data_IF_880236874540
#
_entry.id   IF_880236874540
#
_cell.length_a   1.000
_cell.length_b   1.000
_cell.length_c   1.000
_cell.angle_alpha   90.00
_cell.angle_beta   90.00
_cell.angle_gamma   90.00
#
_symmetry.space_group_name_H-M   'P 1'
#
loop_
_entity.id
_entity.type
_entity.pdbx_description
1 polymer ?
#
# COMPACT_ATOMS: atom_id res chain seq x y z
N UNK A 1 -46.60 -11.76 34.63
CA UNK A 1 -47.53 -11.59 33.75
C UNK A 1 -46.56 -11.99 32.61
N UNK A 2 -47.08 -13.13 31.81
CA UNK A 2 -46.80 -13.22 30.24
C UNK A 2 -46.77 -12.33 29.33
N UNK A 3 -46.20 -11.95 28.72
CA UNK A 3 -46.47 -11.04 27.01
C UNK A 3 -45.51 -12.07 26.15
N UNK A 4 -46.39 -13.08 25.06
CA UNK A 4 -46.01 -13.81 23.98
C UNK A 4 -46.70 -12.96 22.92
N UNK A 5 -45.36 -13.14 22.12
CA UNK A 5 -45.34 -12.16 20.66
C UNK A 5 -45.63 -12.88 19.81
N UNK A 6 -46.24 -13.10 18.47
CA UNK A 6 -45.89 -14.45 17.79
C UNK A 6 -45.70 -13.80 16.56
N UNK A 7 -44.53 -14.66 15.80
CA UNK A 7 -44.36 -14.41 14.64
C UNK A 7 -45.38 -14.39 13.58
N UNK A 8 -44.93 -13.42 12.44
CA UNK A 8 -45.82 -14.02 11.23
C UNK A 8 -44.53 -14.61 10.27
N UNK A 9 -44.79 -15.37 9.81
CA UNK A 9 -44.52 -15.89 8.28
C UNK A 9 -44.94 -15.46 6.85
N UNK A 10 -43.93 -14.96 6.23
CA UNK A 10 -44.53 -14.24 4.92
C UNK A 10 -44.07 -15.28 4.09
N UNK A 11 -44.84 -15.78 3.48
CA UNK A 11 -44.77 -16.85 1.89
C UNK A 11 -44.43 -15.65 0.75
N UNK A 12 -43.41 -16.51 0.01
CA UNK A 12 -42.57 -16.28 -0.94
C UNK A 12 -42.97 -16.34 -1.94
N UNK A 13 -43.56 -16.13 -2.94
CA UNK A 13 -43.79 -15.89 -4.62
C UNK A 13 -43.09 -16.87 -5.61
N UNK A 14 -43.22 -17.55 -5.71
CA UNK A 14 -42.64 -18.49 -6.96
C UNK A 14 -42.23 -17.96 -8.52
N UNK A 15 -41.65 -17.19 -8.92
CA UNK A 15 -42.00 -16.59 -10.14
C UNK A 15 -41.11 -17.52 -11.27
N UNK A 16 -41.84 -17.93 -11.99
CA UNK A 16 -41.33 -19.08 -13.22
C UNK A 16 -40.14 -18.59 -14.03
N UNK A 17 -39.46 -19.04 -14.41
CA UNK A 17 -38.23 -18.40 -15.42
C UNK A 17 -38.65 -19.90 -16.47
N UNK A 18 -38.77 -18.36 -17.69
CA UNK A 18 -38.86 -19.38 -19.26
C UNK A 18 -37.88 -19.60 -19.63
N UNK A 19 -37.47 -20.95 -20.13
CA UNK A 19 -36.43 -21.51 -20.86
C UNK A 19 -36.62 -21.03 -22.53
N UNK A 20 -35.69 -19.77 -23.01
CA UNK A 20 -35.57 -19.73 -24.39
C UNK A 20 -34.58 -20.82 -24.70
N UNK A 21 -34.30 -21.61 -25.42
CA UNK A 21 -33.73 -22.53 -26.41
C UNK A 21 -32.78 -21.63 -27.57
N UNK A 22 -31.89 -21.32 -27.32
CA UNK A 22 -30.96 -20.27 -29.25
C UNK A 22 -30.21 -21.57 -29.49
N UNK A 23 -30.37 -21.77 -31.02
CA UNK A 23 -29.68 -22.42 -31.65
C UNK A 23 -27.76 -22.09 -31.96
N UNK A 24 -27.45 -23.19 -31.49
CA UNK A 24 -26.18 -23.13 -31.92
C UNK A 24 -25.89 -23.06 -33.77
N UNK A 25 -25.28 -21.85 -34.20
CA UNK A 25 -24.96 -22.03 -35.47
C UNK A 25 -23.09 -21.59 -35.71
N UNK A 26 -23.07 -22.98 -36.08
CA UNK A 26 -21.48 -22.88 -36.37
C UNK A 26 -20.71 -22.38 -37.15
N UNK A 27 -19.72 -21.05 -36.62
CA UNK A 27 -19.35 -20.71 -38.42
C UNK A 27 -17.44 -20.44 -37.96
N UNK A 28 -17.03 -21.42 -39.30
CA UNK A 28 -15.58 -21.35 -39.38
C UNK A 28 -15.36 -20.30 -39.77
N UNK A 29 -14.30 -19.76 -39.26
CA UNK A 29 -13.40 -18.77 -39.88
C UNK A 29 -12.56 -19.40 -41.04
N UNK A 30 -12.37 -18.66 -41.88
CA UNK A 30 -11.14 -18.91 -43.27
C UNK A 30 -10.15 -18.22 -42.86
N UNK A 31 -9.23 -18.55 -42.18
CA UNK A 31 -7.81 -18.36 -42.21
C UNK A 31 -7.49 -17.57 -43.75
N UNK A 32 -7.39 -16.30 -44.48
CA UNK A 32 -6.78 -15.54 -45.16
C UNK A 32 -5.54 -15.16 -45.05
N UNK A 33 -4.49 -15.91 -45.56
CA UNK A 33 -3.60 -15.00 -45.54
C UNK A 33 -3.45 -14.10 -46.83
N UNK A 34 -3.11 -12.81 -46.36
CA UNK A 34 -2.77 -11.82 -47.04
C UNK A 34 -1.68 -10.98 -46.30
N UNK A 35 -0.34 -11.38 -47.00
CA UNK A 35 0.70 -10.44 -46.97
C UNK A 35 -0.01 -8.84 -48.19
N UNK A 36 0.30 -8.22 -47.15
CA UNK A 36 0.32 -6.61 -48.08
C UNK A 36 0.69 -5.71 -47.09
N UNK A 37 1.97 -5.27 -47.52
CA UNK A 37 2.67 -3.69 -47.08
C UNK A 37 1.69 -2.88 -46.99
N UNK A 38 1.23 -1.89 -46.06
CA UNK A 38 0.68 -1.25 -45.90
C UNK A 38 0.61 -0.61 -44.58
N UNK A 39 1.45 0.64 -44.42
CA UNK A 39 1.71 1.36 -42.66
C UNK A 39 0.29 1.91 -42.60
N UNK A 40 0.02 0.88 -41.22
CA UNK A 40 -1.03 1.87 -39.96
C UNK A 40 -0.31 1.60 -38.59
N UNK A 41 -0.10 3.00 -38.58
CA UNK A 41 0.41 3.40 -36.99
C UNK A 41 -0.81 2.64 -36.35
N UNK A 42 -0.79 1.73 -35.38
CA UNK A 42 -1.45 1.29 -34.51
C UNK A 42 -0.74 2.23 -32.72
N UNK A 43 -1.30 2.65 -32.60
CA UNK A 43 -1.17 3.45 -31.25
C UNK A 43 -0.67 2.51 -29.82
N UNK A 44 1.09 3.04 -29.86
CA UNK A 44 1.53 2.36 -29.15
C UNK A 44 0.66 2.65 -28.05
N UNK A 45 0.74 1.60 -27.23
CA UNK A 45 0.43 1.15 -25.89
C UNK A 45 1.84 2.22 -24.86
N UNK A 46 1.37 2.99 -24.29
CA UNK A 46 2.32 3.56 -23.27
C UNK A 46 3.32 2.73 -23.03
N UNK A 47 4.34 3.13 -22.93
CA UNK A 47 5.65 1.85 -22.90
C UNK A 47 6.19 2.17 -21.49
N UNK A 48 6.16 1.54 -20.17
CA UNK A 48 6.88 1.61 -19.21
C UNK A 48 8.31 2.47 -19.40
N UNK A 49 8.72 3.63 -19.01
CA UNK A 49 9.82 3.91 -19.01
C UNK A 49 10.90 2.49 -19.05
N UNK A 50 11.72 2.52 -19.79
CA UNK A 50 13.06 1.69 -19.84
C UNK A 50 13.65 1.90 -18.59
N UNK A 51 14.29 0.90 -17.68
CA UNK A 51 14.82 1.38 -16.65
C UNK A 51 16.50 2.36 -17.21
N UNK A 52 16.62 3.60 -16.42
CA UNK A 52 17.74 4.55 -16.71
C UNK A 52 19.28 3.79 -16.43
N UNK A 53 19.39 2.72 -17.50
CA UNK A 53 20.53 2.15 -17.41
C UNK A 53 21.85 3.02 -16.78
N UNK A 54 21.89 4.39 -15.79
CA UNK A 54 22.33 5.50 -15.37
C UNK A 54 22.58 5.70 -14.20
N UNK A 55 21.68 5.03 -13.41
CA UNK A 55 21.01 5.01 -11.98
C UNK A 55 21.91 5.04 -11.06
N UNK A 56 22.19 6.34 -10.55
CA UNK A 56 23.04 6.48 -9.11
C UNK A 56 22.51 5.69 -7.98
N UNK A 57 23.00 5.06 -7.39
CA UNK A 57 22.42 4.17 -6.33
C UNK A 57 22.82 4.91 -4.91
N UNK A 58 22.10 5.12 -3.78
CA UNK A 58 22.43 5.56 -2.84
C UNK A 58 23.03 3.88 -1.52
N UNK A 59 23.00 4.38 -0.53
CA UNK A 59 23.75 3.18 -0.18
C UNK A 59 22.72 2.27 -0.09
N UNK A 60 23.68 1.11 0.74
CA UNK A 60 22.66 -0.40 0.39
C UNK A 60 21.75 -0.44 2.22
N UNK A 61 21.04 -0.64 2.01
CA UNK A 61 19.98 -0.77 3.09
C UNK A 61 19.84 -3.08 3.32
N UNK A 62 20.47 -3.24 4.98
CA UNK A 62 19.79 -4.20 5.01
C UNK A 62 18.20 -4.97 4.74
N UNK A 63 18.20 -5.54 4.82
CA UNK A 63 16.80 -6.50 5.14
C UNK A 63 15.68 -5.56 6.02
N UNK A 64 14.46 -5.76 5.64
CA UNK A 64 13.78 -4.70 6.66
C UNK A 64 14.26 -3.22 7.48
N UNK A 65 15.25 -2.60 6.60
CA UNK A 65 16.08 -0.94 6.77
C UNK A 65 16.94 -1.71 8.21
N UNK A 66 17.53 -3.07 8.34
CA UNK A 66 18.21 -3.15 9.57
C UNK A 66 17.51 -3.38 11.04
N UNK A 67 15.96 -3.23 10.63
CA UNK A 67 15.19 -3.16 11.91
C UNK A 67 14.59 -4.37 12.10
N UNK A 68 14.86 -4.78 13.92
CA UNK A 68 14.27 -6.64 14.19
C UNK A 68 12.48 -6.46 14.09
N UNK A 69 12.34 -7.83 14.20
CA UNK A 69 10.84 -7.31 14.51
C UNK A 69 10.38 -7.12 16.14
N UNK A 70 11.18 -7.47 17.14
CA UNK A 70 11.53 -6.45 17.90
C UNK A 70 11.89 -5.50 18.82
N UNK A 71 12.66 -4.67 17.40
CA UNK A 71 12.70 -3.44 17.64
C UNK A 71 11.53 -2.65 17.42
N UNK A 72 10.99 -3.30 16.29
CA UNK A 72 9.55 -2.45 15.98
C UNK A 72 8.39 -2.93 16.66
N UNK A 73 8.35 -4.18 17.49
CA UNK A 73 7.35 -4.21 18.64
C UNK A 73 7.54 -3.34 19.72
N UNK A 74 9.01 -3.07 20.07
CA UNK A 74 9.36 -2.08 21.10
C UNK A 74 8.85 -0.88 20.90
N UNK A 75 9.00 -0.32 19.75
CA UNK A 75 8.79 1.04 19.33
C UNK A 75 7.17 1.39 18.81
N UNK A 76 6.31 0.74 18.37
CA UNK A 76 4.91 0.29 18.39
C UNK A 76 4.37 0.28 19.17
N UNK A 77 4.75 -0.78 20.77
CA UNK A 77 4.13 -1.02 21.45
C UNK A 77 2.94 -2.24 20.99
N UNK A 78 3.00 -2.82 19.84
CA UNK A 78 2.20 -3.83 19.56
C UNK A 78 3.03 -4.86 20.04
N UNK A 79 2.03 -5.76 20.46
CA UNK A 79 2.31 -7.66 20.61
C UNK A 79 1.84 -8.30 19.08
N UNK A 80 2.63 -9.49 19.16
CA UNK A 80 2.14 -10.32 18.66
C UNK A 80 2.08 -9.88 16.85
N UNK A 81 3.44 -9.41 16.13
CA UNK A 81 3.34 -8.70 15.21
C UNK A 81 4.18 -9.76 14.39
N UNK A 82 3.86 -10.48 12.98
CA UNK A 82 3.83 -11.63 12.55
C UNK A 82 4.41 -10.50 11.62
N UNK A 83 5.60 -10.73 10.97
CA UNK A 83 6.15 -10.12 9.41
C UNK A 83 5.46 -11.26 8.28
N UNK A 84 4.78 -10.51 7.89
CA UNK A 84 4.00 -11.20 6.46
C UNK A 84 4.08 -11.51 5.02
N UNK A 85 5.51 -10.28 4.86
CA UNK A 85 6.71 -10.34 3.81
C UNK A 85 7.86 -9.98 4.10
N UNK A 86 9.19 -10.49 3.51
CA UNK A 86 10.14 -10.27 3.93
C UNK A 86 10.98 -11.09 2.60
N UNK A 87 11.28 -9.31 1.92
CA UNK A 87 12.53 -9.63 1.07
C UNK A 87 12.97 -8.30 0.98
N UNK A 88 14.01 -8.49 -0.49
CA UNK A 88 15.40 -7.38 -0.51
C UNK A 88 15.12 -6.16 -0.76
N UNK A 89 13.67 -5.74 -0.83
CA UNK A 89 13.29 -4.20 -1.41
C UNK A 89 11.88 -4.03 -0.09
N UNK A 90 11.57 -4.72 1.08
CA UNK A 90 10.75 -4.42 1.54
C UNK A 90 10.38 -5.43 2.45
N UNK A 91 9.62 -5.29 3.63
CA UNK A 91 9.06 -5.73 4.48
C UNK A 91 7.60 -5.24 4.99
N UNK A 92 6.32 -6.35 5.94
CA UNK A 92 5.49 -5.87 6.25
C UNK A 92 5.32 -6.73 7.29
N UNK A 93 4.36 -5.81 7.96
CA UNK A 93 4.06 -6.34 9.50
C UNK A 93 2.43 -5.91 10.01
N UNK A 94 1.93 -7.53 9.91
CA UNK A 94 0.04 -7.29 10.92
C UNK A 94 0.49 -7.87 12.23
N UNK A 95 -0.52 -7.34 12.83
CA UNK A 95 -0.84 -8.02 13.96
C UNK A 95 -1.78 -9.45 13.78
N UNK A 96 -0.78 -10.56 14.16
CA UNK A 96 -1.78 -11.52 14.28
C UNK A 96 -1.88 -11.94 12.96
N UNK A 97 -0.73 -11.49 11.89
CA UNK A 97 -1.05 -12.17 10.62
C UNK A 97 -2.46 -11.50 9.65
N UNK A 98 -3.55 -10.51 10.43
CA UNK A 98 -4.67 -10.02 9.91
C UNK A 98 -4.85 -9.04 9.35
N UNK A 99 -5.49 -8.34 8.52
CA UNK A 99 -5.58 -6.72 7.45
C UNK A 99 -6.45 -6.23 8.19
N UNK A 100 -6.85 -6.23 9.41
CA UNK A 100 -7.88 -5.29 10.29
C UNK A 100 -6.92 -4.55 11.45
N UNK A 101 -5.97 -4.98 11.48
CA UNK A 101 -4.88 -4.63 12.93
C UNK A 101 -4.06 -3.90 11.79
N UNK A 102 -3.31 -3.52 13.28
CA UNK A 102 -2.13 -2.24 13.20
C UNK A 102 -1.24 -2.45 11.50
N UNK A 103 -0.69 -1.71 11.04
CA UNK A 103 -0.02 -2.14 9.58
C UNK A 103 1.45 -1.41 9.53
N UNK A 104 2.30 -2.27 9.65
CA UNK A 104 3.33 -1.79 9.82
C UNK A 104 4.37 -2.22 8.41
N UNK A 105 5.11 -1.26 7.44
CA UNK A 105 5.87 -1.39 6.27
C UNK A 105 7.24 -0.98 6.13
N UNK A 106 8.40 -1.49 5.79
CA UNK A 106 9.61 -0.84 5.03
C UNK A 106 9.63 -0.93 3.59
N UNK A 107 9.64 0.06 2.92
CA UNK A 107 9.96 -0.03 1.44
C UNK A 107 11.13 0.44 0.96
N UNK A 108 12.60 -0.19 0.21
CA UNK A 108 13.08 0.04 -0.72
C UNK A 108 13.22 0.49 -1.93
N UNK A 109 12.88 1.75 -2.28
CA UNK A 109 12.36 2.18 -3.84
C UNK A 109 13.56 2.24 -4.90
N UNK A 110 14.37 1.41 -5.47
CA UNK A 110 15.50 1.46 -6.39
C UNK A 110 15.35 1.98 -7.51
N UNK A 111 16.05 2.81 -8.00
CA UNK A 111 16.16 4.09 -9.34
C UNK A 111 14.83 4.94 -9.24
N UNK A 112 13.93 4.47 -8.79
CA UNK A 112 12.58 5.17 -8.22
C UNK A 112 12.14 6.50 -8.16
N UNK A 113 12.19 7.95 -8.42
CA UNK A 113 11.77 9.14 -8.10
C UNK A 113 11.11 9.05 -6.99
N UNK A 114 11.35 9.71 -5.46
CA UNK A 114 10.67 9.85 -4.36
C UNK A 114 9.78 10.75 -4.99
N UNK A 115 9.74 11.77 -5.88
CA UNK A 115 8.54 13.03 -6.09
C UNK A 115 7.21 12.57 -6.86
N UNK A 116 7.58 11.24 -7.40
CA UNK A 116 6.16 10.47 -7.76
C UNK A 116 5.25 9.66 -6.37
N UNK A 117 5.97 9.14 -5.37
CA UNK A 117 5.37 8.55 -4.31
C UNK A 117 4.85 9.95 -3.78
N UNK A 118 5.78 11.39 -3.63
CA UNK A 118 5.34 12.10 -2.94
C UNK A 118 3.85 12.34 -3.55
N UNK A 119 4.07 12.55 -4.64
CA UNK A 119 2.74 13.28 -5.59
C UNK A 119 1.64 12.31 -5.24
N UNK A 120 1.26 10.77 -5.09
CA UNK A 120 0.54 10.41 -4.86
C UNK A 120 -0.16 10.27 -3.33
N UNK A 121 1.11 10.40 -2.17
CA UNK A 121 0.33 10.73 -1.05
C UNK A 121 -0.49 11.81 -1.36
N UNK A 122 0.22 13.14 -1.75
CA UNK A 122 -1.05 14.76 -1.71
C UNK A 122 -1.93 14.23 -1.88
N UNK A 123 -2.46 13.41 -2.88
CA UNK A 123 -3.58 12.89 -3.22
C UNK A 123 -4.69 12.43 -1.94
N UNK A 124 -3.96 11.88 -1.35
CA UNK A 124 -4.35 10.87 -0.28
C UNK A 124 -4.44 11.26 1.23
N UNK A 125 -3.43 11.87 1.24
CA UNK A 125 -3.11 12.17 2.67
C UNK A 125 -3.43 13.51 3.05
N UNK A 126 -3.72 13.65 4.66
CA UNK A 126 -3.96 15.29 5.06
C UNK A 126 -3.33 16.29 5.02
N UNK A 127 -2.03 15.73 5.28
CA UNK A 127 -0.80 16.76 5.27
C UNK A 127 0.22 16.06 4.35
N UNK A 128 0.85 16.55 3.77
CA UNK A 128 2.19 16.28 2.95
C UNK A 128 3.08 17.23 3.11
N UNK A 129 4.65 17.04 3.73
CA UNK A 129 5.48 18.00 4.27
C UNK A 129 7.05 17.45 4.02
N UNK A 130 7.66 18.67 4.04
CA UNK A 130 9.15 18.29 3.65
C UNK A 130 9.92 18.10 5.00
N UNK A 131 10.26 17.10 5.14
CA UNK A 131 11.46 16.57 6.04
C UNK A 131 12.94 16.36 5.95
N UNK A 132 13.98 16.51 6.90
CA UNK A 132 15.05 16.21 6.91
C UNK A 132 15.14 15.19 8.16
N UNK A 133 16.02 13.71 7.28
CA UNK A 133 17.05 13.56 9.35
C UNK A 133 17.84 12.58 8.42
N UNK A 134 18.94 12.60 9.70
CA UNK A 134 20.46 12.54 9.55
C UNK A 134 21.21 13.26 8.42
N UNK A 135 20.79 14.18 7.85
CA UNK A 135 21.19 15.29 6.86
C UNK A 135 20.47 14.78 5.24
N UNK A 136 19.74 13.81 5.24
CA UNK A 136 19.30 13.50 4.10
C UNK A 136 17.14 13.69 3.59
N UNK A 137 17.16 14.37 2.47
CA UNK A 137 15.60 14.96 2.32
C UNK A 137 14.52 13.85 2.03
N UNK A 138 13.29 14.53 2.19
CA UNK A 138 12.36 13.92 1.99
C UNK A 138 10.94 14.29 2.10
N UNK A 139 10.07 13.56 2.40
CA UNK A 139 8.64 13.66 2.60
C UNK A 139 8.30 12.85 4.09
N UNK A 140 7.25 13.84 4.89
CA UNK A 140 6.45 13.21 6.00
C UNK A 140 4.81 13.78 5.50
N UNK A 141 3.86 12.01 5.08
CA UNK A 141 3.05 11.98 4.76
C UNK A 141 2.04 11.77 6.16
N UNK A 142 0.49 12.30 6.97
CA UNK A 142 0.05 11.86 7.48
C UNK A 142 -1.49 11.91 7.34
N UNK A 143 -1.99 10.55 7.70
CA UNK A 143 -3.30 10.23 7.26
C UNK A 143 -4.59 10.17 8.69
N UNK A 144 -5.27 10.78 8.57
CA UNK A 144 -6.73 10.92 10.11
C UNK A 144 -7.10 10.16 9.85
N UNK A 145 -7.67 9.16 10.80
CA UNK A 145 -9.08 8.36 10.44
C UNK A 145 -10.31 9.50 11.64
N UNK A 146 -11.16 9.65 10.61
CA UNK A 146 -12.27 10.53 10.72
C UNK A 146 -13.53 9.92 11.00
N UNK A 147 -13.43 8.71 10.91
CA UNK A 147 -14.56 7.57 11.47
C UNK A 147 -15.20 7.62 12.78
N UNK A 148 -14.95 8.40 13.60
CA UNK A 148 -16.31 8.89 14.63
C UNK A 148 -16.69 10.71 14.62
N UNK A 149 -18.14 9.94 14.43
CA UNK A 149 -18.55 11.43 14.52
C UNK A 149 -18.43 12.35 15.79
N UNK A 150 -18.40 13.36 15.79
CA UNK A 150 -18.18 14.18 16.57
C UNK A 150 -17.09 14.62 17.22
N UNK A 151 -15.81 13.80 16.85
CA UNK A 151 -14.26 13.48 17.63
C UNK A 151 -13.07 14.40 16.56
N UNK A 152 -12.43 15.18 16.94
CA UNK A 152 -11.61 15.49 16.40
C UNK A 152 -10.57 14.52 15.63
N UNK A 153 -10.15 14.78 14.50
CA UNK A 153 -9.38 13.64 13.77
C UNK A 153 -8.51 13.32 14.43
N UNK A 154 -7.78 12.08 14.11
CA UNK A 154 -6.81 11.03 15.06
C UNK A 154 -6.13 10.93 14.22
N UNK A 155 -4.50 11.15 13.56
CA UNK A 155 -3.24 10.74 13.26
C UNK A 155 -3.28 9.17 13.37
N UNK A 156 -3.40 8.54 12.63
CA UNK A 156 -3.51 7.05 13.23
C UNK A 156 -2.44 6.08 12.03
N UNK A 157 -1.72 7.13 10.91
CA UNK A 157 -0.99 6.76 9.62
C UNK A 157 0.37 7.83 9.83
N UNK A 158 1.27 7.45 9.45
CA UNK A 158 2.02 8.24 9.10
C UNK A 158 3.67 7.82 8.31
N UNK A 159 4.02 7.90 6.90
CA UNK A 159 4.92 7.85 6.38
C UNK A 159 6.10 8.58 5.77
N UNK A 160 6.79 8.41 5.93
CA UNK A 160 8.30 8.92 5.70
C UNK A 160 9.19 8.16 4.80
N UNK A 161 9.14 9.44 3.75
CA UNK A 161 10.19 8.64 2.40
C UNK A 161 11.22 9.57 2.35
N UNK A 162 12.54 9.00 2.73
CA UNK A 162 13.67 9.84 2.75
C UNK A 162 14.56 9.43 0.97
N UNK A 163 15.11 10.44 0.46
CA UNK A 163 15.90 10.04 -0.88
C UNK A 163 17.64 9.89 -0.78
N UNK A 164 17.60 8.84 -1.28
CA UNK A 164 19.70 8.81 -1.77
C UNK A 164 19.73 8.60 -3.00
N UNK A 165 19.89 9.70 -3.50
CA UNK A 165 20.60 9.41 -5.43
C UNK A 165 19.12 9.44 -5.83
N UNK A 166 18.62 8.36 -6.52
CA UNK A 166 17.87 7.56 -7.41
C UNK A 166 16.93 6.89 -6.55
N UNK A 167 17.58 6.43 -5.59
CA UNK A 167 16.82 5.34 -5.01
C UNK A 167 16.13 6.07 -3.72
N UNK A 168 15.00 5.95 -2.59
CA UNK A 168 14.49 6.31 -1.72
C UNK A 168 14.09 4.66 -0.49
N UNK A 169 14.14 5.14 0.70
CA UNK A 169 13.34 4.66 1.29
C UNK A 169 12.16 4.86 2.20
N UNK A 170 11.08 3.95 2.78
CA UNK A 170 9.91 4.46 3.46
C UNK A 170 9.67 3.93 4.57
N UNK A 171 9.42 4.49 5.54
CA UNK A 171 8.15 3.55 6.48
C UNK A 171 7.01 4.45 6.20
N UNK A 172 6.08 3.10 6.59
CA UNK A 172 4.62 3.39 6.32
C UNK A 172 4.33 2.76 8.30
N UNK A 173 3.59 3.82 8.78
CA UNK A 173 3.47 3.38 10.52
C UNK A 173 1.27 3.71 10.12
N UNK A 174 1.02 2.32 10.46
CA UNK A 174 -0.43 2.39 10.52
C UNK A 174 -0.92 1.88 11.89
N UNK A 175 -1.38 2.33 12.92
CA UNK A 175 -2.44 2.28 13.56
C UNK A 175 -4.05 2.08 13.88
N UNK A 176 -4.55 1.00 14.25
CA UNK A 176 -5.90 0.83 14.35
C UNK A 176 -6.72 0.74 14.85
N UNK A 177 -6.38 1.28 16.36
CA UNK A 177 -7.04 1.27 17.69
C UNK A 177 -6.01 2.09 18.71
N UNK A 178 -7.04 3.10 19.32
CA UNK A 178 -5.99 3.23 20.47
C UNK A 178 -6.28 2.71 21.64
N UNK A 179 -5.65 3.11 23.12
CA UNK A 179 -4.05 3.98 22.62
C UNK A 179 -2.85 3.18 22.04
N UNK A 180 -1.93 4.25 21.01
CA UNK A 180 -0.89 4.42 20.58
C UNK A 180 0.01 5.14 20.91
N UNK A 181 1.23 4.69 20.58
CA UNK A 181 2.34 6.32 20.42
C UNK A 181 2.12 7.11 18.67
N UNK A 182 2.75 8.18 19.15
CA UNK A 182 2.50 8.73 17.76
C UNK A 182 3.01 8.21 16.34
N UNK A 183 2.31 8.20 15.41
CA UNK A 183 2.82 7.29 14.55
C UNK A 183 3.87 7.67 13.72
N UNK A 184 4.30 9.54 14.13
CA UNK A 184 4.88 9.95 13.28
C UNK A 184 6.56 10.04 14.09
N UNK A 185 6.08 10.01 14.95
CA UNK A 185 7.52 10.18 15.80
C UNK A 185 8.09 8.24 15.77
N UNK A 186 7.37 7.27 15.98
CA UNK A 186 7.80 5.81 15.61
C UNK A 186 8.44 5.44 14.12
N UNK A 187 7.49 6.30 12.96
CA UNK A 187 8.24 6.62 11.59
C UNK A 187 9.76 7.00 11.46
N UNK A 188 9.15 8.46 12.15
CA UNK A 188 10.89 9.02 11.83
C UNK A 188 11.98 8.32 12.22
N UNK A 189 11.91 7.77 13.79
CA UNK A 189 13.00 6.76 14.42
C UNK A 189 13.14 5.67 14.14
N UNK A 190 11.96 4.94 13.29
CA UNK A 190 12.71 3.77 12.61
C UNK A 190 13.54 4.33 11.33
N UNK A 191 13.21 5.54 10.33
CA UNK A 191 13.81 5.90 9.20
C UNK A 191 15.24 6.40 9.78
N UNK A 192 15.60 6.51 10.61
CA UNK A 192 16.64 7.39 11.05
C UNK A 192 17.47 5.78 11.72
N UNK A 193 16.84 5.01 12.46
CA UNK A 193 17.66 4.12 13.04
C UNK A 193 17.99 3.28 11.18
N UNK A 194 17.15 2.89 10.31
CA UNK A 194 17.49 2.48 9.02
C UNK A 194 18.83 3.36 8.76
N UNK A 195 18.39 4.23 8.24
CA UNK A 195 20.03 5.06 7.89
C UNK A 195 21.33 5.13 8.36
N UNK A 196 21.04 5.13 9.64
CA UNK A 196 22.36 4.62 10.56
C UNK A 196 22.83 3.17 10.20
N UNK A 197 21.72 2.03 9.91
CA UNK A 197 22.42 0.99 9.76
C UNK A 197 22.49 0.62 8.54
N UNK A 198 22.30 1.32 6.99
CA UNK A 198 22.82 1.61 5.92
C UNK A 198 24.51 1.37 5.91
N UNK A 199 24.83 0.41 4.33
CA UNK A 199 26.06 0.50 4.21
C UNK A 199 26.90 1.33 2.79
#
# INVERSE_FOLDING_TARGET
>A
MHGVIPSKCATGTTRSAKVLAVAAAAMIPVFAACSDNSGSSSPSAPQSPAPTQNATHGPFFPECGGISDQTLAEQTRVTGLVNTARNSVGCQWLQGGGILGPHFSFTWYRGSPIGRERKTEELSRASVEDINIEGHSGFIALGQDSTVSNQPPVTNLCEVGIQFQDDFIEWSISFSQQPFPDPCDVAKELTRQSIVNSK
#
